data_IF_208866924905
#
_entry.id   IF_208866924905
#
_cell.length_a   1.000
_cell.length_b   1.000
_cell.length_c   1.000
_cell.angle_alpha   90.00
_cell.angle_beta   90.00
_cell.angle_gamma   90.00
#
_symmetry.space_group_name_H-M   'P 1'
#
loop_
_entity.id
_entity.type
_entity.pdbx_description
1 polymer ?
#
# COMPACT_ATOMS: atom_id res chain seq x y z
N UNK A 1 8.40 -11.87 13.27
CA UNK A 1 8.05 -12.31 11.55
C UNK A 1 9.10 -12.97 10.99
N UNK A 2 9.42 -14.51 11.37
CA UNK A 2 11.04 -14.97 10.67
C UNK A 2 10.83 -14.62 9.40
N UNK A 3 10.06 -14.96 8.26
CA UNK A 3 10.06 -14.67 7.15
C UNK A 3 10.39 -13.93 6.48
N UNK A 4 9.55 -12.76 7.02
CA UNK A 4 9.61 -11.28 6.57
C UNK A 4 11.03 -11.00 6.78
N UNK A 5 11.85 -11.20 8.09
CA UNK A 5 13.15 -10.65 8.59
C UNK A 5 13.97 -11.26 8.01
N UNK A 6 13.86 -12.45 7.27
CA UNK A 6 14.69 -13.31 6.01
C UNK A 6 15.20 -12.41 4.84
N UNK A 7 14.16 -11.56 4.80
CA UNK A 7 14.18 -10.64 3.27
C UNK A 7 14.95 -9.31 4.05
N UNK A 8 14.65 -8.81 5.06
CA UNK A 8 15.47 -7.69 5.84
C UNK A 8 16.84 -8.01 5.56
N UNK A 9 17.32 -9.10 5.82
CA UNK A 9 18.65 -9.08 5.94
C UNK A 9 19.50 -9.74 5.23
N UNK A 10 18.59 -10.11 3.99
CA UNK A 10 19.57 -10.33 3.08
C UNK A 10 19.89 -9.18 2.63
N UNK A 11 21.49 -9.10 2.37
CA UNK A 11 22.00 -7.59 1.56
C UNK A 11 21.85 -7.75 0.21
N UNK A 12 21.02 -8.77 -0.82
CA UNK A 12 21.33 -8.56 -2.12
C UNK A 12 20.19 -8.00 -2.29
N UNK A 13 19.15 -7.84 -1.47
CA UNK A 13 17.66 -6.74 -1.68
C UNK A 13 17.98 -5.72 -1.39
N UNK A 14 18.17 -4.49 -2.36
CA UNK A 14 18.07 -3.44 -2.21
C UNK A 14 16.89 -2.40 -1.29
N UNK A 15 15.25 -3.25 -2.37
CA UNK A 15 13.89 -2.98 -2.07
C UNK A 15 13.18 -4.05 -1.67
N UNK A 16 12.26 -3.94 -0.73
CA UNK A 16 11.09 -5.00 -0.05
C UNK A 16 9.95 -4.51 -0.06
N UNK A 17 9.14 -4.95 -1.07
CA UNK A 17 8.20 -4.24 -1.20
C UNK A 17 6.60 -5.43 -0.48
N UNK A 18 6.25 -5.11 0.17
CA UNK A 18 4.63 -5.81 0.80
C UNK A 18 3.54 -5.07 0.38
N UNK A 19 2.69 -6.16 0.04
CA UNK A 19 1.10 -5.49 -0.40
C UNK A 19 -0.06 -6.65 -0.22
N UNK A 20 -0.81 -5.90 0.70
CA UNK A 20 -1.63 -6.19 1.87
C UNK A 20 -2.87 -5.79 2.37
N UNK A 21 -3.93 -6.04 2.33
CA UNK A 21 -5.23 -5.17 2.95
C UNK A 21 -4.93 -4.66 4.52
N UNK A 22 -4.05 -3.66 4.30
CA UNK A 22 -3.92 -3.47 6.18
C UNK A 22 -4.95 -2.35 6.67
N UNK A 23 -6.04 -2.71 6.64
CA UNK A 23 -7.08 -0.94 6.82
C UNK A 23 -7.05 -0.67 8.45
N UNK A 24 -6.23 -0.94 9.42
CA UNK A 24 -6.25 -0.55 10.65
C UNK A 24 -4.95 -0.48 10.91
N UNK A 25 -4.71 0.54 11.71
CA UNK A 25 -3.24 1.18 12.16
C UNK A 25 -2.73 -0.01 12.88
N UNK A 26 -3.34 -0.70 13.78
CA UNK A 26 -2.61 -2.03 14.71
C UNK A 26 -2.39 -2.70 14.24
N UNK A 27 -2.75 -3.06 12.66
CA UNK A 27 -1.56 -4.17 12.09
C UNK A 27 -0.80 -3.91 11.30
N UNK A 28 -0.72 -2.89 10.93
CA UNK A 28 0.43 -1.81 10.38
C UNK A 28 1.69 -1.92 11.63
N UNK A 29 1.19 -1.35 13.00
CA UNK A 29 1.77 -1.22 14.09
C UNK A 29 2.70 -2.88 14.58
N UNK A 30 1.72 -3.64 14.39
CA UNK A 30 1.94 -4.95 15.10
C UNK A 30 2.95 -5.65 13.96
N UNK A 31 2.96 -5.62 12.27
CA UNK A 31 3.27 -5.79 11.85
C UNK A 31 5.10 -5.36 12.10
N UNK A 32 5.36 -4.44 11.89
CA UNK A 32 6.42 -3.26 12.07
C UNK A 32 7.41 -3.22 12.85
N UNK A 33 6.56 -3.59 14.41
CA UNK A 33 7.11 -3.96 16.00
C UNK A 33 7.61 -5.34 15.77
N UNK A 34 7.37 -6.16 15.01
CA UNK A 34 8.03 -7.41 14.88
C UNK A 34 9.30 -7.54 13.49
N UNK A 35 9.37 -6.43 13.04
CA UNK A 35 10.04 -6.61 11.92
C UNK A 35 11.55 -5.83 12.66
N UNK A 36 12.67 -6.39 11.65
CA UNK A 36 14.06 -6.18 12.23
C UNK A 36 14.75 -5.27 11.03
N UNK A 37 13.98 -3.93 11.51
CA UNK A 37 14.25 -2.70 10.47
C UNK A 37 15.62 -1.65 10.92
N UNK A 38 16.05 -2.01 11.70
CA UNK A 38 17.59 -1.58 12.29
C UNK A 38 18.70 -0.90 10.94
N UNK A 39 18.10 -1.56 9.85
CA UNK A 39 19.42 -1.06 8.58
C UNK A 39 18.42 -0.64 7.51
N UNK A 40 17.03 -1.05 7.41
CA UNK A 40 15.99 -0.10 7.07
C UNK A 40 15.28 0.91 7.01
N UNK A 41 15.08 1.84 6.09
CA UNK A 41 13.90 2.81 6.02
C UNK A 41 12.08 2.02 5.64
N UNK A 42 11.46 2.14 6.49
CA UNK A 42 10.36 1.60 6.31
C UNK A 42 9.24 2.69 5.53
N UNK A 43 8.74 2.55 4.90
CA UNK A 43 7.79 3.27 4.08
C UNK A 43 6.21 2.86 3.96
N UNK A 44 5.22 2.76 4.71
CA UNK A 44 3.97 2.60 4.74
C UNK A 44 3.08 3.68 3.59
N UNK A 45 3.04 3.04 2.74
CA UNK A 45 2.36 3.41 1.45
C UNK A 45 0.53 3.15 1.47
N UNK A 46 -0.40 4.00 1.40
CA UNK A 46 -1.49 3.57 1.04
C UNK A 46 -2.14 4.06 -0.28
N UNK A 47 -2.18 3.42 -1.22
CA UNK A 47 -2.78 3.46 -2.32
C UNK A 47 -4.70 3.63 -2.48
N UNK A 48 -4.78 4.89 -2.43
CA UNK A 48 -6.08 5.44 -2.20
C UNK A 48 -6.89 5.87 -3.26
N UNK A 49 -8.01 5.53 -3.69
CA UNK A 49 -9.07 6.25 -4.87
C UNK A 49 -9.97 6.95 -4.58
N UNK A 50 -10.98 7.89 -5.33
CA UNK A 50 -12.03 8.02 -5.10
C UNK A 50 -12.98 6.51 -5.33
N UNK A 51 -14.47 6.85 -4.45
CA UNK A 51 -15.12 6.09 -4.63
C UNK A 51 -15.25 5.31 -6.04
N UNK A 52 -15.80 6.61 -7.07
CA UNK A 52 -16.04 6.31 -8.23
C UNK A 52 -14.59 5.46 -9.11
N UNK A 53 -13.73 5.77 -8.92
CA UNK A 53 -12.60 5.19 -9.56
C UNK A 53 -12.81 3.31 -9.27
N UNK A 54 -12.88 3.19 -7.64
CA UNK A 54 -12.60 2.11 -7.33
C UNK A 54 -14.13 1.43 -7.96
N UNK A 55 -14.99 1.95 -7.63
CA UNK A 55 -16.46 1.36 -8.28
C UNK A 55 -16.11 0.56 -9.43
N UNK A 56 -15.71 1.63 -10.54
CA UNK A 56 -15.61 1.39 -12.23
C UNK A 56 -14.53 0.29 -11.91
N UNK A 57 -13.22 0.34 -11.61
CA UNK A 57 -12.38 -0.73 -11.37
C UNK A 57 -13.08 -1.88 -10.98
N UNK A 58 -13.66 -2.13 -10.00
CA UNK A 58 -14.36 -3.71 -9.44
C UNK A 58 -15.26 -3.90 -10.20
N UNK A 59 -15.74 -2.79 -11.40
CA UNK A 59 -17.04 -3.51 -12.56
C UNK A 59 -16.48 -4.08 -13.26
N UNK A 60 -15.27 -3.28 -13.28
CA UNK A 60 -14.51 -3.90 -14.90
C UNK A 60 -13.71 -5.09 -14.60
N UNK A 61 -13.55 -5.80 -12.98
CA UNK A 61 -12.75 -6.88 -13.16
C UNK A 61 -13.91 -8.28 -12.97
N UNK A 62 -15.36 -7.65 -12.04
CA UNK A 62 -16.36 -8.61 -12.07
C UNK A 62 -16.90 -8.84 -13.82
N UNK A 63 -16.66 -7.91 -14.92
CA UNK A 63 -17.12 -8.19 -16.05
C UNK A 63 -15.98 -9.13 -16.63
N UNK A 64 -14.85 -9.51 -16.65
CA UNK A 64 -13.59 -10.00 -16.82
C UNK A 64 -14.02 -11.55 -15.96
N UNK A 65 -14.66 -11.66 -14.83
CA UNK A 65 -15.08 -13.03 -14.27
C UNK A 65 -13.62 -12.81 -13.36
N UNK A 66 -12.83 -12.03 -13.28
CA UNK A 66 -11.66 -11.98 -11.63
C UNK A 66 -11.75 -11.81 -10.62
N UNK A 67 -13.13 -10.94 -10.26
CA UNK A 67 -14.18 -10.77 -8.77
C UNK A 67 -15.34 -10.82 -8.75
N UNK A 68 -15.91 -11.16 -7.36
CA UNK A 68 -17.84 -11.46 -7.30
C UNK A 68 -18.05 -10.16 -6.81
N UNK A 69 -19.35 -10.11 -6.88
CA UNK A 69 -20.03 -8.46 -6.45
C UNK A 69 -19.74 -7.97 -5.19
N UNK A 70 -19.72 -8.95 -4.34
CA UNK A 70 -19.74 -8.74 -3.26
C UNK A 70 -18.57 -8.10 -2.31
N UNK A 71 -17.23 -7.35 -3.59
CA UNK A 71 -16.18 -7.16 -3.14
C UNK A 71 -15.99 -5.70 -3.76
N UNK A 72 -17.36 -4.68 -4.16
CA UNK A 72 -17.69 -3.54 -4.61
C UNK A 72 -18.25 -3.09 -3.29
N UNK A 73 -18.62 -3.30 -2.50
CA UNK A 73 -19.52 -2.67 -0.63
C UNK A 73 -18.42 -2.62 0.01
N UNK A 74 -18.18 -3.99 -0.40
CA UNK A 74 -16.65 -4.26 1.30
C UNK A 74 -15.21 -3.64 0.91
N UNK A 75 -15.43 -3.42 -0.50
CA UNK A 75 -13.96 -1.96 -1.00
C UNK A 75 -14.33 -0.51 -0.71
N UNK A 76 -15.62 -0.44 -0.58
CA UNK A 76 -15.48 1.12 -0.35
C UNK A 76 -16.13 1.50 0.85
N UNK A 77 -16.52 0.69 1.37
CA UNK A 77 -16.52 0.98 2.81
C UNK A 77 -15.09 1.12 3.78
N UNK A 78 -14.22 0.77 2.87
CA UNK A 78 -12.50 0.68 3.49
C UNK A 78 -12.21 2.02 3.21
N UNK A 79 -12.63 2.59 2.09
CA UNK A 79 -12.21 4.24 1.62
C UNK A 79 -11.88 4.79 3.06
N UNK A 80 -12.61 5.14 4.15
CA UNK A 80 -12.21 5.95 5.14
C UNK A 80 -10.94 5.32 5.99
N UNK A 81 -11.36 4.40 6.14
CA UNK A 81 -9.86 3.36 7.18
C UNK A 81 -8.81 3.79 6.89
N UNK A 82 -8.90 3.83 5.01
CA UNK A 82 -7.25 4.54 4.61
C UNK A 82 -6.73 5.66 4.38
N UNK A 83 -7.87 6.39 4.41
CA UNK A 83 -7.99 7.77 4.82
C UNK A 83 -7.42 7.99 6.20
N UNK A 84 -7.20 7.13 6.96
CA UNK A 84 -7.03 7.37 8.25
C UNK A 84 -6.19 7.15 9.08
N UNK A 85 -5.13 6.23 8.27
CA UNK A 85 -4.04 5.27 8.59
C UNK A 85 -2.84 6.34 8.54
N UNK A 86 -1.71 6.43 9.76
CA UNK A 86 -0.95 6.89 9.40
C UNK A 86 0.11 6.44 8.30
N UNK A 87 -0.08 6.71 7.29
CA UNK A 87 0.52 5.98 5.91
C UNK A 87 1.17 7.63 4.94
N UNK A 88 1.87 7.01 4.03
CA UNK A 88 2.30 8.32 3.01
C UNK A 88 0.97 7.64 1.58
N UNK A 89 -0.25 9.16 1.92
CA UNK A 89 -1.43 8.40 0.59
C UNK A 89 -0.86 8.77 -0.66
N UNK A 90 -0.96 8.17 -1.49
CA UNK A 90 -0.88 7.93 -3.40
C UNK A 90 -2.51 7.97 -3.56
N UNK A 91 -2.78 8.90 -4.40
CA UNK A 91 -4.13 8.94 -5.05
C UNK A 91 -3.88 8.31 -6.21
N UNK A 92 -4.61 7.13 -6.77
CA UNK A 92 -4.33 6.60 -7.93
C UNK A 92 -5.59 6.72 -8.93
N UNK A 93 -6.38 7.80 -8.33
CA UNK A 93 -7.62 8.03 -9.28
C UNK A 93 -7.29 8.90 -10.44
N UNK A 94 -7.40 8.52 -11.75
CA UNK A 94 -7.20 8.79 -13.06
C UNK A 94 -5.78 8.99 -13.54
N UNK A 95 -4.68 7.81 -12.75
CA UNK A 95 -3.15 7.83 -13.17
C UNK A 95 -3.27 6.57 -13.43
N UNK A 96 -2.16 7.21 -14.34
CA UNK A 96 -1.27 5.74 -15.22
C UNK A 96 -0.48 5.00 -13.90
N UNK A 97 0.00 3.87 -14.19
CA UNK A 97 0.90 2.82 -13.42
C UNK A 97 1.91 3.77 -13.15
N UNK A 98 2.46 4.14 -14.32
CA UNK A 98 3.87 5.43 -14.75
C UNK A 98 3.88 6.20 -13.52
N UNK A 99 2.46 7.18 -13.42
CA UNK A 99 2.50 8.02 -12.71
C UNK A 99 2.69 8.04 -11.05
N UNK A 100 1.76 6.57 -11.07
CA UNK A 100 1.83 6.29 -9.28
C UNK A 100 3.57 5.85 -9.06
N UNK A 101 4.34 5.11 -9.69
CA UNK A 101 5.47 4.45 -9.92
C UNK A 101 6.24 5.56 -9.27
N UNK A 102 5.96 6.79 -10.43
CA UNK A 102 7.04 8.13 -9.98
C UNK A 102 6.95 8.64 -8.42
N UNK A 103 5.73 8.53 -7.89
CA UNK A 103 5.10 9.41 -6.90
C UNK A 103 5.73 8.57 -5.76
N UNK A 104 5.56 6.94 -5.48
CA UNK A 104 6.10 6.37 -5.10
C UNK A 104 7.91 6.61 -4.52
N UNK A 105 8.15 6.68 -5.54
CA UNK A 105 9.69 7.55 -5.71
C UNK A 105 10.12 8.35 -5.36
N UNK A 106 9.74 9.58 -5.47
CA UNK A 106 9.23 10.44 -5.47
C UNK A 106 9.29 10.84 -3.49
N UNK A 107 8.55 10.09 -2.68
CA UNK A 107 8.36 10.19 -1.96
C UNK A 107 9.05 9.53 -1.17
N UNK A 108 9.90 8.26 -1.31
CA UNK A 108 11.46 7.28 -0.49
C UNK A 108 12.55 8.92 -0.64
N UNK A 109 12.46 9.63 -1.75
CA UNK A 109 13.58 10.94 -1.94
C UNK A 109 13.39 11.50 -0.85
N UNK A 110 11.95 12.23 -0.68
CA UNK A 110 12.11 13.28 0.34
C UNK A 110 12.43 12.56 1.39
N UNK A 111 11.88 11.35 2.24
CA UNK A 111 12.83 11.13 3.26
C UNK A 111 14.34 10.74 3.44
N UNK A 112 15.37 10.71 2.33
CA UNK A 112 16.46 10.55 2.18
C UNK A 112 16.96 11.66 2.40
N UNK A 113 16.42 13.13 2.34
CA UNK A 113 16.87 14.09 2.07
C UNK A 113 15.90 15.04 3.37
N UNK A 114 15.56 14.23 4.65
CA UNK A 114 15.31 14.74 5.71
C UNK A 114 16.27 14.90 6.25
N UNK A 115 16.95 16.23 6.93
CA UNK A 115 17.71 16.16 8.22
C UNK A 115 17.82 15.49 9.92
#
# INVERSE_FOLDING_TARGET
>A
CYLLNNFLKCSVYENVIFCWVMHEQGIINSIIEKLDTENCSVNCISLIANEKSLRDRLSNDIKRGIRTGDVIERSAARIPLYQALNTIKIDTSNKTVAMIVNEIRMEQKRKENSP
#
